data_IF_809951046728
#
_entry.id   IF_809951046728
#
_cell.length_a   1.000
_cell.length_b   1.000
_cell.length_c   1.000
_cell.angle_alpha   90.00
_cell.angle_beta   90.00
_cell.angle_gamma   90.00
#
_symmetry.space_group_name_H-M   'P 1'
#
loop_
_entity.id
_entity.type
_entity.pdbx_description
1 polymer ?
#
# COMPACT_ATOMS: atom_id res chain seq x y z
N UNK A 1 -8.68 3.80 -21.57
CA UNK A 1 -7.73 4.85 -20.86
C UNK A 1 -8.15 4.60 -19.80
N UNK A 2 -9.54 5.18 -18.95
CA UNK A 2 -9.58 5.60 -17.76
C UNK A 2 -9.40 4.30 -16.54
N UNK A 3 -9.48 3.26 -16.42
CA UNK A 3 -9.10 2.39 -16.26
C UNK A 3 -7.53 1.94 -15.85
N UNK A 4 -6.70 2.48 -16.47
CA UNK A 4 -5.53 2.39 -16.26
C UNK A 4 -4.94 3.24 -15.62
N UNK A 5 -5.48 4.66 -16.00
CA UNK A 5 -5.64 5.65 -14.85
C UNK A 5 -5.57 5.51 -13.34
N UNK A 6 -7.13 4.89 -12.98
CA UNK A 6 -7.80 4.99 -12.20
C UNK A 6 -6.52 3.38 -11.29
N UNK A 7 -5.91 2.95 -12.00
CA UNK A 7 -5.41 1.64 -11.34
C UNK A 7 -3.96 2.23 -10.70
N UNK A 8 -3.70 3.12 -11.89
CA UNK A 8 -1.36 3.45 -11.50
C UNK A 8 -2.34 4.89 -10.73
N UNK A 9 -3.18 5.12 -10.42
CA UNK A 9 -3.80 6.52 -9.00
C UNK A 9 -3.83 5.13 -8.08
N UNK A 10 -4.02 3.86 -7.31
CA UNK A 10 -4.33 3.48 -6.73
C UNK A 10 -3.33 2.97 -5.99
N UNK A 11 -1.77 2.72 -7.07
CA UNK A 11 -0.71 2.39 -6.98
C UNK A 11 -0.08 3.36 -6.38
N UNK A 12 0.00 4.38 -6.54
CA UNK A 12 0.55 6.11 -5.84
C UNK A 12 -0.02 6.65 -4.66
N UNK A 13 -1.85 6.11 -4.42
CA UNK A 13 -2.00 6.21 -3.05
C UNK A 13 -1.80 5.25 -2.13
N UNK A 14 -1.56 3.85 -2.70
CA UNK A 14 -1.26 2.76 -1.70
C UNK A 14 0.40 3.18 -1.44
N UNK A 15 1.55 3.41 -1.76
CA UNK A 15 2.76 3.42 -1.97
C UNK A 15 2.61 4.87 -0.94
N UNK A 16 1.67 6.08 -1.06
CA UNK A 16 1.60 7.20 -0.33
C UNK A 16 1.81 6.56 1.33
N UNK A 17 0.24 5.96 1.41
CA UNK A 17 -0.04 5.20 2.07
C UNK A 17 1.17 4.65 3.25
N UNK A 18 2.10 3.65 2.57
CA UNK A 18 2.76 3.16 3.24
C UNK A 18 3.93 4.19 3.29
N UNK A 19 4.77 4.74 2.91
CA UNK A 19 5.76 6.04 2.73
C UNK A 19 5.19 6.38 4.20
N UNK A 20 4.08 6.99 4.12
CA UNK A 20 3.53 8.16 5.00
C UNK A 20 3.93 7.69 6.41
N UNK A 21 3.52 5.93 7.03
CA UNK A 21 3.14 5.42 8.29
C UNK A 21 4.31 4.21 8.39
N UNK A 22 5.08 3.66 7.50
CA UNK A 22 6.28 2.98 7.81
C UNK A 22 7.60 3.39 8.83
N UNK A 23 7.70 4.55 8.61
CA UNK A 23 8.28 5.04 9.93
C UNK A 23 7.71 5.31 11.66
N UNK A 24 6.55 5.14 11.37
CA UNK A 24 5.87 4.96 12.56
C UNK A 24 5.19 4.03 13.24
N UNK A 25 5.97 2.66 12.15
CA UNK A 25 6.22 1.35 12.97
C UNK A 25 7.61 1.09 13.37
N UNK A 26 8.58 2.01 12.48
CA UNK A 26 10.30 1.58 13.06
C UNK A 26 9.83 2.22 14.74
N UNK A 27 9.22 3.07 14.91
CA UNK A 27 9.32 4.59 15.79
C UNK A 27 8.54 3.26 16.84
N UNK A 28 7.80 2.50 16.79
CA UNK A 28 7.14 2.17 17.64
C UNK A 28 8.04 1.34 18.09
N UNK A 29 8.51 -0.01 17.71
CA UNK A 29 9.30 -1.06 18.21
C UNK A 29 10.76 -0.37 19.37
N UNK A 30 10.60 1.27 19.63
CA UNK A 30 11.71 2.06 20.55
C UNK A 30 10.90 2.27 21.65
N UNK A 31 9.79 1.85 21.69
CA UNK A 31 8.79 2.36 22.99
C UNK A 31 9.10 1.17 24.05
N UNK A 32 9.47 1.64 25.10
CA UNK A 32 9.53 0.66 26.14
C UNK A 32 8.53 0.32 27.23
N UNK A 33 7.92 0.99 26.90
CA UNK A 33 6.43 0.78 27.25
C UNK A 33 4.96 -0.20 26.68
N UNK A 34 5.11 -1.61 26.81
CA UNK A 34 4.50 -2.34 26.07
C UNK A 34 2.75 -1.78 25.47
N UNK A 35 1.98 -1.02 26.34
CA UNK A 35 0.47 -0.73 25.77
C UNK A 35 0.63 0.56 24.95
N UNK A 36 1.71 1.19 25.31
CA UNK A 36 2.06 2.57 23.74
C UNK A 36 2.42 1.61 23.00
N UNK A 37 3.72 0.93 22.99
CA UNK A 37 4.07 0.47 21.81
C UNK A 37 3.17 -0.25 21.01
N UNK A 38 2.19 -1.55 21.50
CA UNK A 38 1.22 -1.85 20.83
C UNK A 38 0.29 -1.27 20.44
N UNK A 39 -0.49 -0.02 20.28
CA UNK A 39 -0.96 1.10 20.70
C UNK A 39 -0.71 1.79 19.09
N UNK A 40 0.54 2.69 19.39
CA UNK A 40 1.33 3.20 17.98
C UNK A 40 1.93 1.98 16.38
N UNK A 41 2.09 1.00 17.15
CA UNK A 41 2.38 -0.39 15.97
C UNK A 41 1.47 -0.38 15.76
N UNK A 42 0.20 -0.80 15.77
CA UNK A 42 -1.17 -0.64 15.55
C UNK A 42 -1.68 0.39 14.34
N UNK A 43 -1.49 1.40 14.97
CA UNK A 43 -2.06 2.45 14.33
C UNK A 43 -1.15 2.94 12.93
N UNK A 44 -0.03 2.50 13.26
CA UNK A 44 1.09 3.10 12.13
C UNK A 44 0.84 1.65 11.19
N UNK A 45 0.71 0.47 11.19
CA UNK A 45 0.98 -0.92 10.90
C UNK A 45 -0.35 -1.34 9.46
N UNK A 46 -1.72 -0.59 10.33
CA UNK A 46 -2.78 -0.70 9.39
C UNK A 46 -3.03 -0.13 8.44
N UNK A 47 -2.37 1.45 8.22
CA UNK A 47 -2.20 1.90 6.97
C UNK A 47 -0.87 1.24 6.06
N UNK A 48 0.30 0.62 6.40
CA UNK A 48 0.60 0.13 6.08
C UNK A 48 0.61 -0.87 5.15
N UNK A 49 -0.32 -2.05 5.69
CA UNK A 49 -0.77 -3.05 4.93
C UNK A 49 -1.68 -2.94 4.21
N UNK A 50 -2.53 -1.60 4.40
CA UNK A 50 -3.88 -1.64 3.57
C UNK A 50 -3.10 -0.82 2.41
N UNK A 51 -2.09 0.11 2.44
CA UNK A 51 -1.14 0.09 1.57
C UNK A 51 -0.82 -0.76 0.32
N UNK A 52 -0.11 -1.39 1.23
CA UNK A 52 0.43 -2.94 0.34
C UNK A 52 -0.52 -3.66 -0.75
N UNK A 53 -1.60 -3.72 0.17
CA UNK A 53 -2.90 -4.72 -0.60
C UNK A 53 -3.36 -3.97 -1.68
N UNK A 54 -3.47 -2.33 -1.79
CA UNK A 54 -3.87 -1.37 -2.84
C UNK A 54 -2.88 -1.36 -3.74
N UNK A 55 -1.50 -1.60 -3.65
CA UNK A 55 -0.87 -1.35 -4.46
C UNK A 55 -0.71 -3.18 -5.12
N UNK A 56 -0.81 -3.82 -4.45
CA UNK A 56 -0.53 -5.34 -5.25
C UNK A 56 -1.75 -5.67 -6.19
N UNK A 57 -3.19 -5.57 -5.64
CA UNK A 57 -4.15 -5.61 -6.64
C UNK A 57 -4.32 -4.76 -7.59
N UNK A 58 -4.12 -3.24 -7.24
CA UNK A 58 -4.06 -2.44 -8.83
C UNK A 58 -2.62 -2.57 -9.77
N UNK A 59 -1.60 -3.44 -9.03
CA UNK A 59 -0.14 -3.65 -10.16
C UNK A 59 -0.95 -4.88 -10.70
N UNK A 60 -1.71 -5.93 -9.87
CA UNK A 60 -1.91 -7.37 -10.96
C UNK A 60 -2.62 -6.77 -11.97
N UNK A 61 -3.97 -5.80 -11.78
CA UNK A 61 -4.82 -5.89 -12.93
C UNK A 61 -4.74 -4.73 -13.91
N UNK A 62 -3.57 -4.07 -13.64
CA UNK A 62 -3.04 -3.29 -14.24
C UNK A 62 -2.07 -4.49 -15.52
N UNK A 63 -1.09 -5.01 -14.64
CA UNK A 63 -0.71 -6.47 -15.73
C UNK A 63 -1.26 -6.89 -16.43
N UNK A 64 -2.69 -7.78 -15.94
CA UNK A 64 -3.15 -8.31 -16.68
C UNK A 64 -4.22 -7.44 -17.83
N UNK A 65 -4.83 -6.16 -17.62
CA UNK A 65 -5.16 -5.41 -18.74
C UNK A 65 -4.29 -5.53 -19.86
N UNK A 66 -2.88 -4.80 -19.70
CA UNK A 66 -1.66 -4.91 -20.45
C UNK A 66 -1.09 -6.13 -21.14
N UNK A 67 -1.47 -7.08 -20.37
CA UNK A 67 -1.39 -8.56 -21.33
C UNK A 67 -2.37 -8.69 -22.22
N UNK A 68 -3.65 -8.28 -21.63
CA UNK A 68 -4.63 -8.79 -22.62
C UNK A 68 -4.85 -7.83 -23.61
N UNK A 69 -4.51 -6.63 -23.64
CA UNK A 69 -4.21 -5.62 -24.75
C UNK A 69 -3.07 -6.33 -25.96
N UNK A 70 -1.97 -6.60 -25.61
CA UNK A 70 -0.75 -7.19 -26.32
C UNK A 70 -1.30 -8.21 -27.17
N UNK A 71 -2.09 -9.32 -26.41
CA UNK A 71 -2.68 -10.65 -26.84
C UNK A 71 -3.71 -10.20 -27.90
N UNK A 72 -4.51 -9.35 -28.04
CA UNK A 72 -5.78 -8.82 -28.99
C UNK A 72 -4.98 -8.19 -30.25
N UNK A 73 -3.71 -7.90 -30.46
CA UNK A 73 -2.83 -6.66 -31.18
C UNK A 73 -1.90 -7.88 -31.85
#
# INVERSE_FOLDING_TARGET
>A
MTVKILLIFGIVVGLYAIFNNIGGVFSAFQIKDSTLMTAKLLQSLLPVIAGAVIVWVSALNLYDLIKKEKNKN
#
